data_IF_471540091585
#
_entry.id   IF_471540091585
#
_cell.length_a   1.000
_cell.length_b   1.000
_cell.length_c   1.000
_cell.angle_alpha   90.00
_cell.angle_beta   90.00
_cell.angle_gamma   90.00
#
_symmetry.space_group_name_H-M   'P 1'
#
loop_
_entity.id
_entity.type
_entity.pdbx_description
1 polymer ?
#
# COMPACT_ATOMS: atom_id res chain seq x y z
N UNK A 1 1.48 -15.76 8.85
CA UNK A 1 0.07 -15.65 8.10
C UNK A 1 -0.12 -14.11 8.00
N UNK A 2 0.00 -13.13 9.37
CA UNK A 2 0.21 -11.77 9.63
C UNK A 2 0.53 -11.13 8.36
N UNK A 3 2.00 -11.10 8.49
CA UNK A 3 2.80 -10.52 7.39
C UNK A 3 2.11 -10.52 6.48
N UNK A 4 1.99 -11.45 5.76
CA UNK A 4 1.57 -11.88 4.09
C UNK A 4 -0.16 -11.17 4.29
N UNK A 5 -1.06 -11.24 4.73
CA UNK A 5 -1.96 -10.36 4.87
C UNK A 5 -1.78 -8.90 4.89
N UNK A 6 -0.69 -8.32 5.58
CA UNK A 6 -0.49 -7.05 6.05
C UNK A 6 0.43 -6.30 4.51
N UNK A 7 0.99 -7.35 3.98
CA UNK A 7 1.44 -7.18 2.41
C UNK A 7 0.39 -6.91 1.35
N UNK A 8 -0.81 -7.80 1.47
CA UNK A 8 -1.70 -8.06 0.77
C UNK A 8 -3.18 -6.57 0.47
N UNK A 9 -2.87 -6.24 1.70
CA UNK A 9 -3.73 -4.89 2.17
C UNK A 9 -2.92 -3.54 1.77
N UNK A 10 -1.37 -3.77 1.68
CA UNK A 10 -1.08 -2.40 1.32
C UNK A 10 -1.36 -2.24 -0.17
N UNK A 11 -0.60 -3.72 -0.68
CA UNK A 11 -1.27 -3.96 -2.44
C UNK A 11 -2.35 -2.96 -2.69
N UNK A 12 -3.43 -4.05 -2.25
CA UNK A 12 -4.73 -3.58 -2.73
C UNK A 12 -4.90 -2.24 -2.06
N UNK A 13 -4.52 -1.45 -1.47
CA UNK A 13 -4.90 0.32 -1.05
C UNK A 13 -3.88 0.85 -2.11
N UNK A 14 -2.77 0.50 -2.43
CA UNK A 14 -2.21 1.33 -3.35
C UNK A 14 -2.25 0.94 -4.88
N UNK A 15 -3.20 -0.42 -5.31
CA UNK A 15 -4.25 -0.40 -6.62
C UNK A 15 -5.32 0.36 -6.48
N UNK A 16 -5.70 0.48 -5.64
CA UNK A 16 -6.87 1.41 -5.50
C UNK A 16 -6.46 2.91 -6.02
N UNK A 17 -5.78 3.48 -5.69
CA UNK A 17 -5.14 4.35 -6.08
C UNK A 17 -4.83 4.61 -7.09
N UNK A 18 -4.58 3.40 -8.10
CA UNK A 18 -3.83 3.62 -9.07
C UNK A 18 -5.36 3.88 -9.95
N UNK A 19 -5.97 2.90 -10.08
CA UNK A 19 -7.94 2.48 -10.55
C UNK A 19 -8.30 4.14 -10.34
N UNK A 20 -8.06 4.97 -9.21
CA UNK A 20 -9.07 6.01 -8.91
C UNK A 20 -8.55 7.31 -10.36
N UNK A 21 -7.13 7.07 -10.10
CA UNK A 21 -5.74 8.03 -11.20
C UNK A 21 -5.37 7.43 -12.80
N UNK A 22 -6.88 6.24 -12.88
CA UNK A 22 -6.92 5.77 -14.26
C UNK A 22 -5.48 5.00 -14.77
N UNK A 23 -4.80 4.64 -13.55
CA UNK A 23 -3.38 4.22 -14.16
C UNK A 23 -3.77 2.62 -14.09
N UNK A 24 -3.33 1.90 -15.48
CA UNK A 24 -3.68 0.09 -15.45
C UNK A 24 -2.66 -0.31 -14.83
N UNK A 25 -3.56 -0.83 -14.22
CA UNK A 25 -2.96 -2.08 -13.19
C UNK A 25 -2.42 -3.24 -13.96
N UNK A 26 -0.63 -3.52 -13.17
CA UNK A 26 0.24 -4.45 -14.08
C UNK A 26 -0.35 -5.46 -12.66
N UNK A 27 0.25 -7.07 -13.63
CA UNK A 27 0.47 -8.25 -12.25
C UNK A 27 1.92 -8.22 -12.11
N UNK A 28 2.13 -6.85 -10.83
CA UNK A 28 2.92 -6.85 -10.00
C UNK A 28 2.53 -6.95 -8.30
N UNK A 29 3.70 -7.17 -7.50
CA UNK A 29 3.43 -7.42 -6.45
C UNK A 29 4.29 -6.39 -5.46
N UNK A 30 5.34 -5.69 -5.95
CA UNK A 30 6.49 -5.07 -5.49
C UNK A 30 5.86 -3.65 -4.89
N UNK A 31 5.60 -3.36 -3.90
CA UNK A 31 4.97 -2.21 -3.85
C UNK A 31 5.55 -0.75 -3.84
N UNK A 32 7.09 -1.10 -3.72
CA UNK A 32 7.87 0.39 -4.74
C UNK A 32 7.12 0.64 -5.85
N UNK A 33 7.40 -0.58 -6.65
CA UNK A 33 6.81 -0.13 -8.09
C UNK A 33 5.50 -0.04 -8.34
N UNK A 34 5.10 -0.57 -7.96
CA UNK A 34 3.54 -0.03 -7.62
C UNK A 34 3.16 1.44 -7.65
N UNK A 35 3.93 1.93 -6.20
CA UNK A 35 3.98 3.24 -5.99
C UNK A 35 4.72 4.23 -7.08
N UNK A 36 5.49 3.43 -7.72
CA UNK A 36 6.14 4.42 -9.33
C UNK A 36 5.42 4.81 -10.03
N UNK A 37 4.17 4.22 -10.75
CA UNK A 37 3.37 3.91 -11.47
C UNK A 37 2.71 5.21 -11.29
N UNK A 38 1.94 5.87 -9.52
CA UNK A 38 1.07 6.55 -9.47
C UNK A 38 1.84 8.11 -9.63
N UNK A 39 0.99 9.04 -10.11
CA UNK A 39 1.57 10.57 -9.90
C UNK A 39 2.80 10.97 -8.62
N UNK A 40 3.78 12.00 -8.90
CA UNK A 40 4.36 12.51 -7.93
C UNK A 40 3.80 13.08 -6.44
N UNK A 41 2.45 13.90 -6.63
CA UNK A 41 1.66 14.10 -5.95
C UNK A 41 1.04 13.44 -5.02
N UNK A 42 1.22 11.77 -5.25
CA UNK A 42 0.71 10.85 -4.54
C UNK A 42 1.79 9.92 -3.92
N UNK A 43 2.79 9.83 -4.63
CA UNK A 43 4.12 8.97 -4.63
C UNK A 43 4.53 9.42 -3.34
N UNK A 44 4.30 11.10 -3.31
CA UNK A 44 5.16 11.88 -1.81
C UNK A 44 4.29 11.56 -0.70
N UNK A 45 3.24 11.15 -0.49
CA UNK A 45 2.41 10.90 0.54
C UNK A 45 2.72 9.36 1.06
N UNK A 46 3.77 8.80 0.93
CA UNK A 46 4.58 7.30 1.53
C UNK A 46 5.48 7.54 1.92
N UNK A 47 5.74 6.68 2.69
CA UNK A 47 7.32 6.29 3.23
C UNK A 47 7.84 5.17 2.15
N UNK A 48 8.58 5.01 1.65
CA UNK A 48 9.36 3.89 0.82
C UNK A 48 9.81 3.24 2.05
N UNK A 49 10.06 3.26 2.84
CA UNK A 49 10.37 2.35 3.88
C UNK A 49 9.69 1.28 4.34
N UNK A 50 8.38 1.97 4.33
CA UNK A 50 7.23 1.16 5.05
C UNK A 50 6.62 -0.07 4.10
N UNK A 51 7.29 0.26 2.31
CA UNK A 51 6.62 -0.54 1.62
C UNK A 51 7.95 -1.90 1.39
N UNK A 52 9.08 -1.03 1.35
CA UNK A 52 9.92 -1.68 1.20
C UNK A 52 10.14 -3.18 2.66
N UNK A 53 9.73 -2.80 3.77
CA UNK A 53 9.54 -3.59 4.76
C UNK A 53 8.32 -4.51 4.24
N UNK A 54 6.97 -4.11 3.67
CA UNK A 54 6.23 -4.77 3.47
C UNK A 54 6.58 -5.44 2.12
N UNK A 55 7.24 -5.73 1.21
CA UNK A 55 7.99 -6.53 0.11
C UNK A 55 8.15 -7.86 0.25
N UNK A 56 9.31 -8.23 1.03
CA UNK A 56 9.65 -9.32 1.72
C UNK A 56 8.22 -10.17 1.76
N UNK A 57 7.15 -10.02 2.06
CA UNK A 57 6.19 -10.77 2.67
C UNK A 57 5.32 -11.21 1.37
N UNK A 58 5.20 -10.60 0.53
CA UNK A 58 4.52 -10.86 -1.20
C UNK A 58 4.44 -12.41 -1.53
N UNK A 59 5.41 -13.23 -1.47
CA UNK A 59 6.10 -14.74 -1.83
C UNK A 59 6.06 -15.83 -0.64
N UNK A 60 6.48 -15.02 0.36
CA UNK A 60 8.11 -16.12 1.13
C UNK A 60 6.33 -16.45 2.71
N UNK A 61 5.64 -15.77 2.66
CA UNK A 61 4.64 -16.73 3.05
C UNK A 61 3.48 -18.04 2.92
N UNK A 62 3.89 -17.96 1.58
CA UNK A 62 3.35 -19.58 1.06
C UNK A 62 4.16 -21.33 1.09
N UNK A 63 4.73 -20.90 2.11
CA UNK A 63 5.88 -21.99 1.96
C UNK A 63 5.88 -22.60 3.89
N UNK A 64 5.36 -23.40 4.31
CA UNK A 64 5.80 -23.38 5.93
C UNK A 64 7.29 -23.36 5.96
N UNK A 65 7.77 -24.38 5.08
CA UNK A 65 9.36 -24.53 5.37
C UNK A 65 10.35 -23.33 5.45
N UNK A 66 10.08 -22.37 4.97
CA UNK A 66 10.48 -21.09 4.31
C UNK A 66 10.31 -19.98 5.78
N UNK A 67 9.38 -20.30 6.50
CA UNK A 67 9.16 -19.44 7.80
C UNK A 67 9.86 -19.97 8.72
N UNK A 68 10.71 -19.67 9.28
CA UNK A 68 11.81 -19.25 10.28
C UNK A 68 10.37 -18.17 11.25
N UNK A 69 10.38 -18.90 12.40
CA UNK A 69 9.48 -18.62 13.40
C UNK A 69 9.46 -17.16 13.60
N UNK A 70 8.48 -16.10 13.01
CA UNK A 70 8.83 -14.66 12.31
C UNK A 70 8.93 -14.29 13.95
N UNK A 71 9.55 -13.44 14.34
CA UNK A 71 9.63 -12.64 16.06
C UNK A 71 7.84 -11.68 16.01
N UNK A 72 7.71 -11.92 16.96
CA UNK A 72 6.62 -10.88 17.10
C UNK A 72 6.73 -9.56 17.28
N UNK A 73 7.96 -9.08 17.51
CA UNK A 73 8.52 -7.34 16.78
C UNK A 73 8.14 -6.88 15.39
N UNK A 74 8.94 -8.12 14.74
CA UNK A 74 8.69 -8.06 13.12
C UNK A 74 7.11 -8.20 12.75
N UNK A 75 6.34 -8.87 13.14
CA UNK A 75 4.85 -9.01 12.81
C UNK A 75 4.17 -7.34 13.35
N UNK A 76 4.58 -7.04 14.32
CA UNK A 76 4.12 -5.60 14.48
C UNK A 76 4.35 -5.03 13.79
N UNK A 77 6.26 -4.00 13.61
CA UNK A 77 6.33 -3.44 12.62
C UNK A 77 5.90 -3.80 11.25
N UNK A 78 5.28 -5.00 10.79
CA UNK A 78 4.66 -4.95 9.41
C UNK A 78 3.41 -4.58 9.61
N UNK A 79 2.69 -4.79 10.48
CA UNK A 79 1.56 -4.51 10.56
C UNK A 79 1.05 -2.77 10.85
N UNK A 80 1.92 -2.39 11.40
CA UNK A 80 2.14 -1.00 11.40
C UNK A 80 2.10 0.05 10.31
N UNK A 81 3.33 -0.99 9.21
CA UNK A 81 3.64 -0.20 7.89
C UNK A 81 2.84 -0.68 7.22
N UNK A 82 1.77 -2.00 7.35
CA UNK A 82 0.41 -1.82 6.34
C UNK A 82 -0.80 -0.51 6.60
N UNK A 83 -0.86 -0.52 8.29
CA UNK A 83 -1.62 0.10 8.53
C UNK A 83 -1.33 1.96 8.41
N UNK A 84 -0.07 2.64 7.97
CA UNK A 84 0.25 3.55 7.69
C UNK A 84 -0.02 3.73 5.91
N UNK A 85 0.61 3.11 5.42
CA UNK A 85 -0.34 2.93 4.02
C UNK A 85 -1.94 2.99 3.77
N UNK A 86 -2.53 1.87 4.63
CA UNK A 86 -3.88 2.42 4.55
C UNK A 86 -4.64 3.45 5.13
N UNK A 87 -3.95 3.98 5.76
CA UNK A 87 -4.39 5.60 6.16
C UNK A 87 -4.08 6.80 5.19
N UNK A 88 -2.88 6.19 4.50
CA UNK A 88 -2.03 7.11 3.35
C UNK A 88 -3.16 6.85 2.39
N UNK A 89 -3.58 6.32 2.01
CA UNK A 89 -4.75 5.84 0.70
C UNK A 89 -6.29 6.49 1.33
N UNK A 90 -6.44 6.22 2.51
CA UNK A 90 -7.94 6.90 3.13
C UNK A 90 -8.07 8.38 3.11
N UNK A 91 -6.99 8.50 4.05
CA UNK A 91 -7.01 10.73 3.55
C UNK A 91 -6.71 11.28 2.43
N UNK A 92 -5.69 10.44 1.54
CA UNK A 92 -6.07 10.71 -0.18
C UNK A 92 -6.93 10.52 -0.36
N UNK A 93 -8.06 10.14 -0.70
CA UNK A 93 -9.59 10.01 -0.85
C UNK A 93 -10.13 10.86 -0.13
N UNK A 94 -9.95 10.90 1.01
CA UNK A 94 -11.27 12.13 1.39
C UNK A 94 -10.78 13.61 1.49
N UNK A 95 -9.40 13.84 0.81
CA UNK A 95 -9.42 15.05 1.09
C UNK A 95 -9.63 15.70 -0.83
N UNK A 96 -9.63 14.83 -1.56
CA UNK A 96 -9.98 14.96 -3.37
C UNK A 96 -11.77 15.04 -3.36
N UNK A 97 -12.56 14.00 -2.48
CA UNK A 97 -14.02 14.28 -2.21
C UNK A 97 -13.95 15.39 -1.47
N UNK A 98 -13.69 16.90 -0.89
CA UNK A 98 -13.62 17.67 -0.18
C UNK A 98 -13.36 18.51 -1.31
N UNK A 99 -12.48 18.67 -2.30
CA UNK A 99 -11.86 19.39 -3.30
C UNK A 99 -12.67 19.43 -4.85
N UNK A 100 -13.59 17.84 -4.81
CA UNK A 100 -14.54 18.03 -5.80
C UNK A 100 -15.67 18.45 -5.36
N UNK A 101 -16.19 19.07 -4.32
CA UNK A 101 -17.37 19.94 -4.05
C UNK A 101 -17.59 21.16 -4.61
N UNK A 102 -16.06 22.13 -5.24
CA UNK A 102 -15.86 23.44 -5.66
C UNK A 102 -16.03 23.49 -6.97
N UNK A 103 -17.19 22.79 -7.71
CA UNK A 103 -17.32 22.63 -9.42
C UNK A 103 -18.14 24.36 -9.32
N UNK A 104 -17.82 24.95 -10.46
CA UNK A 104 -18.67 26.19 -10.75
C UNK A 104 -19.71 26.35 -10.76
N UNK A 105 -20.92 26.89 -9.61
CA UNK A 105 -22.48 26.96 -10.26
C UNK A 105 -22.86 27.50 -11.28
N UNK A 106 -23.09 27.21 -12.37
CA UNK A 106 -23.48 27.21 -13.79
C UNK A 106 -25.40 28.15 -13.75
#
# INVERSE_FOLDING_TARGET
MACFHAHLAAEKALKSMQIRRGVLIRKMHNLVEILSELPSEDRNRFTIGDLQLLNPWTIGGRYPADLEEVEHEVAESVLAAANRVLMTVRLAVEVVDLNEGEGPEK
#
